data_IF_564484186964
#
_entry.id   IF_564484186964
#
_cell.length_a   1.000
_cell.length_b   1.000
_cell.length_c   1.000
_cell.angle_alpha   90.00
_cell.angle_beta   90.00
_cell.angle_gamma   90.00
#
_symmetry.space_group_name_H-M   'P 1'
#
loop_
_entity.id
_entity.type
_entity.pdbx_description
1 polymer ?
#
# COMPACT_ATOMS: atom_id res chain seq x y z
N UNK A 1 51.32 -60.11 6.30
CA UNK A 1 51.85 -59.17 4.97
C UNK A 1 50.47 -58.35 4.90
N UNK A 2 49.71 -56.99 5.62
CA UNK A 2 48.63 -56.84 5.83
C UNK A 2 48.66 -55.09 4.69
N UNK A 3 47.74 -55.09 3.51
CA UNK A 3 48.19 -54.23 3.06
C UNK A 3 47.20 -53.21 3.57
N UNK A 4 47.34 -51.99 3.49
CA UNK A 4 46.65 -50.76 3.70
C UNK A 4 46.70 -50.21 2.60
N UNK A 5 45.03 -50.13 1.94
CA UNK A 5 44.22 -49.15 1.56
C UNK A 5 44.02 -48.22 1.62
N UNK A 6 45.07 -47.08 1.63
CA UNK A 6 44.50 -45.64 1.49
C UNK A 6 43.59 -44.93 0.74
N UNK A 7 42.15 -45.11 1.01
CA UNK A 7 40.84 -44.14 0.60
C UNK A 7 41.66 -42.90 0.14
N UNK A 8 41.63 -42.47 -0.54
CA UNK A 8 41.90 -40.42 -0.81
C UNK A 8 40.42 -40.14 -0.87
N UNK A 9 40.09 -39.34 -0.14
CA UNK A 9 38.72 -38.84 0.10
C UNK A 9 39.17 -36.76 -0.64
N UNK A 10 38.57 -37.42 -1.82
CA UNK A 10 38.50 -35.82 -2.63
C UNK A 10 37.56 -34.97 -2.38
N UNK A 11 37.56 -34.28 -1.70
CA UNK A 11 36.92 -32.92 -1.18
C UNK A 11 36.46 -32.41 -2.33
N UNK A 12 36.00 -32.38 -2.99
CA UNK A 12 35.73 -31.29 -4.22
C UNK A 12 34.51 -30.56 -3.27
N UNK A 13 35.12 -29.35 -3.00
CA UNK A 13 34.38 -28.12 -2.62
C UNK A 13 33.56 -27.85 -3.83
N UNK A 14 32.87 -27.82 -4.38
CA UNK A 14 32.34 -27.05 -5.25
C UNK A 14 32.28 -25.80 -4.85
N UNK A 15 33.12 -24.89 -5.25
CA UNK A 15 33.30 -23.53 -4.94
C UNK A 15 32.14 -22.85 -5.64
N UNK A 16 31.22 -22.03 -4.95
CA UNK A 16 29.68 -21.83 -5.45
C UNK A 16 29.94 -20.49 -5.80
N UNK A 17 30.71 -20.31 -6.86
CA UNK A 17 31.18 -18.82 -7.65
C UNK A 17 29.73 -17.72 -7.61
N UNK A 18 30.10 -16.79 -6.69
CA UNK A 18 29.03 -15.21 -6.67
C UNK A 18 28.96 -15.01 -8.46
N UNK A 19 27.41 -14.59 -8.77
CA UNK A 19 27.79 -14.27 -9.67
C UNK A 19 27.66 -12.98 -9.65
N UNK A 20 27.62 -11.93 -11.03
CA UNK A 20 28.02 -10.56 -11.10
C UNK A 20 27.33 -10.08 -12.10
N UNK A 21 27.29 -8.51 -11.47
CA UNK A 21 26.71 -7.41 -12.17
C UNK A 21 27.57 -7.05 -12.58
N UNK A 22 28.36 -6.43 -13.63
CA UNK A 22 28.93 -6.03 -14.54
C UNK A 22 28.32 -4.61 -15.34
N UNK A 23 29.36 -3.66 -15.69
CA UNK A 23 29.14 -2.92 -16.45
C UNK A 23 29.94 -1.52 -16.95
N UNK A 24 29.97 -0.40 -18.07
CA UNK A 24 30.62 0.29 -18.39
C UNK A 24 29.86 1.70 -18.35
N UNK A 25 29.92 2.62 -17.46
CA UNK A 25 29.31 4.07 -18.01
C UNK A 25 30.30 5.13 -17.82
N UNK A 26 31.21 5.43 -18.82
CA UNK A 26 32.72 6.23 -18.38
C UNK A 26 31.85 7.80 -18.13
N UNK A 27 30.41 8.21 -18.54
CA UNK A 27 30.18 9.33 -17.68
C UNK A 27 29.88 9.32 -16.31
N UNK A 28 29.92 8.11 -15.71
CA UNK A 28 29.79 7.70 -14.42
C UNK A 28 30.77 7.93 -13.54
N UNK A 29 32.17 7.74 -14.06
CA UNK A 29 33.32 7.63 -13.09
C UNK A 29 33.41 8.40 -12.01
N UNK A 30 34.05 7.76 -11.31
CA UNK A 30 33.68 8.04 -9.46
C UNK A 30 32.30 8.33 -8.61
N UNK A 31 31.43 8.12 -9.64
CA UNK A 31 29.84 7.68 -8.75
C UNK A 31 29.73 6.55 -7.64
N UNK A 32 29.59 6.50 -6.64
CA UNK A 32 29.15 5.17 -6.23
C UNK A 32 27.61 4.69 -7.03
N UNK A 33 27.97 3.19 -7.55
CA UNK A 33 26.89 2.31 -7.36
C UNK A 33 26.31 1.45 -6.72
N UNK A 34 25.02 1.16 -6.42
CA UNK A 34 24.88 0.64 -5.81
C UNK A 34 23.55 -0.86 -5.94
N UNK A 35 23.74 -1.78 -5.33
CA UNK A 35 23.10 -3.02 -5.86
C UNK A 35 21.69 -3.33 -4.56
N UNK A 36 20.47 -2.83 -4.43
CA UNK A 36 19.63 -3.11 -3.58
C UNK A 36 18.39 -4.02 -4.10
N UNK A 37 18.03 -5.08 -2.87
CA UNK A 37 16.99 -6.13 -3.61
C UNK A 37 15.86 -6.01 -2.33
N UNK A 38 14.66 -6.30 -3.21
CA UNK A 38 13.46 -6.36 -2.38
C UNK A 38 13.33 -7.73 -1.20
N UNK A 39 12.63 -7.15 -0.06
CA UNK A 39 12.18 -8.50 0.79
C UNK A 39 10.75 -8.01 1.30
N UNK A 40 9.80 -7.97 1.06
CA UNK A 40 8.40 -8.20 0.87
C UNK A 40 8.88 -6.18 0.18
N UNK A 41 7.57 -5.23 1.73
CA UNK A 41 7.78 -4.32 1.42
C UNK A 41 8.74 -3.06 1.45
N UNK A 42 10.24 -3.72 1.76
CA UNK A 42 11.09 -3.20 1.72
C UNK A 42 12.35 -3.34 0.73
N UNK A 43 13.24 -2.75 0.50
CA UNK A 43 14.31 -2.48 -0.18
C UNK A 43 15.44 -2.41 0.32
N UNK A 44 16.49 -3.34 0.61
CA UNK A 44 17.39 -3.59 1.44
C UNK A 44 19.10 -3.62 0.13
N UNK A 45 19.72 -3.16 1.01
CA UNK A 45 21.51 -2.44 0.19
C UNK A 45 22.13 -3.81 0.54
N UNK A 46 22.28 -4.08 -1.07
CA UNK A 46 22.97 -5.49 -0.95
C UNK A 46 24.51 -5.67 -1.05
N UNK A 47 24.89 -4.73 -1.70
CA UNK A 47 26.34 -4.50 -2.46
C UNK A 47 26.45 -2.62 -3.18
N UNK A 48 27.75 -2.46 -2.98
CA UNK A 48 28.26 -1.17 -3.42
C UNK A 48 29.48 -1.23 -3.93
N UNK A 49 29.87 -0.39 -4.90
CA UNK A 49 31.31 -0.17 -5.48
C UNK A 49 31.16 1.25 -6.22
N UNK A 50 32.57 1.92 -5.96
CA UNK A 50 32.83 2.98 -6.88
C UNK A 50 33.29 2.80 -8.35
N UNK A 51 32.23 3.40 -9.25
CA UNK A 51 32.90 3.13 -10.86
C UNK A 51 33.90 4.14 -10.86
N UNK A 52 34.78 3.06 -11.94
CA UNK A 52 36.53 3.29 -11.89
C UNK A 52 36.57 4.23 -13.21
N UNK A 53 37.83 4.78 -13.56
CA UNK A 53 37.78 6.48 -14.28
C UNK A 53 37.63 6.01 -15.30
N UNK A 54 37.79 4.73 -15.80
CA UNK A 54 37.13 4.17 -17.47
C UNK A 54 35.94 3.46 -17.32
N UNK A 55 34.91 4.12 -16.46
CA UNK A 55 33.55 3.62 -16.61
C UNK A 55 33.25 1.90 -15.26
N UNK A 56 34.44 1.06 -15.97
CA UNK A 56 33.57 0.05 -14.86
C UNK A 56 33.64 0.00 -13.87
N UNK A 57 32.87 -1.29 -13.97
CA UNK A 57 31.94 -1.49 -12.23
C UNK A 57 32.00 -3.02 -12.15
N UNK A 58 31.59 -3.64 -10.79
CA UNK A 58 31.64 -4.79 -10.82
C UNK A 58 30.53 -5.26 -9.44
N UNK A 59 29.23 -5.49 -9.64
CA UNK A 59 28.96 -6.18 -8.14
C UNK A 59 29.12 -7.71 -8.03
N UNK A 60 28.80 -7.83 -6.97
CA UNK A 60 28.65 -9.47 -6.87
C UNK A 60 26.92 -9.49 -5.93
N UNK A 61 26.68 -10.76 -6.37
CA UNK A 61 25.49 -11.30 -5.62
C UNK A 61 25.52 -12.69 -5.38
N UNK A 62 24.41 -13.34 -4.62
CA UNK A 62 24.41 -14.31 -4.22
C UNK A 62 23.72 -15.56 -5.16
N UNK A 63 24.47 -16.50 -5.35
CA UNK A 63 24.00 -17.40 -6.99
C UNK A 63 22.43 -18.06 -6.52
N UNK A 64 22.06 -18.18 -4.74
CA UNK A 64 20.93 -18.48 -4.32
C UNK A 64 19.66 -17.36 -4.84
N UNK A 65 20.15 -16.11 -4.82
CA UNK A 65 19.32 -14.78 -5.05
C UNK A 65 18.38 -14.93 -6.56
N UNK A 66 17.46 -15.12 -6.32
CA UNK A 66 16.36 -14.78 -7.13
C UNK A 66 15.28 -13.73 -7.30
N UNK A 67 15.28 -12.54 -7.97
CA UNK A 67 14.29 -12.05 -7.62
C UNK A 67 14.54 -10.82 -8.56
N UNK A 68 14.25 -9.49 -8.32
CA UNK A 68 14.60 -8.03 -8.64
C UNK A 68 15.39 -7.33 -8.24
N UNK A 69 16.74 -6.92 -8.51
CA UNK A 69 17.30 -6.31 -8.15
C UNK A 69 17.93 -4.64 -8.67
N UNK A 70 17.76 -3.81 -7.92
CA UNK A 70 17.62 -2.20 -8.10
C UNK A 70 19.00 -1.41 -8.05
N UNK A 71 19.51 -1.26 -9.39
CA UNK A 71 20.83 -0.49 -9.26
C UNK A 71 20.76 0.87 -9.33
N UNK A 72 20.94 1.72 -8.39
CA UNK A 72 21.24 2.98 -8.05
C UNK A 72 22.84 3.88 -8.05
N UNK A 73 22.55 5.04 -9.02
CA UNK A 73 23.63 6.01 -8.64
C UNK A 73 23.15 7.26 -8.61
N UNK A 74 23.72 7.35 -7.26
CA UNK A 74 23.05 8.73 -6.42
C UNK A 74 22.21 9.60 -7.09
N UNK A 75 21.74 10.45 -7.59
CA UNK A 75 20.69 11.01 -7.87
C UNK A 75 19.45 10.57 -9.04
N UNK A 76 20.31 9.44 -9.96
CA UNK A 76 19.88 8.96 -11.40
C UNK A 76 19.35 8.02 -10.92
N UNK A 77 18.10 7.52 -11.94
CA UNK A 77 16.81 7.00 -11.80
C UNK A 77 17.24 5.40 -12.08
N UNK A 78 16.59 4.90 -10.59
CA UNK A 78 16.87 3.24 -10.67
C UNK A 78 16.91 2.59 -11.92
N UNK A 79 17.75 1.37 -11.67
CA UNK A 79 17.34 0.62 -13.20
C UNK A 79 16.78 -0.46 -12.48
N UNK A 80 16.23 -1.70 -13.12
CA UNK A 80 15.66 -2.43 -12.54
C UNK A 80 16.65 -3.60 -13.23
N UNK A 81 17.15 -4.76 -12.52
CA UNK A 81 17.68 -6.12 -13.11
C UNK A 81 17.20 -7.44 -12.51
N UNK A 82 17.30 -8.11 -13.35
CA UNK A 82 16.61 -9.71 -13.01
C UNK A 82 17.86 -10.42 -12.56
N UNK A 83 17.63 -10.91 -11.41
CA UNK A 83 18.56 -11.80 -10.68
C UNK A 83 17.88 -13.28 -10.58
N UNK A 84 19.00 -14.00 -11.58
CA UNK A 84 18.37 -15.30 -11.34
C UNK A 84 19.68 -16.30 -12.49
N UNK A 85 20.64 -16.62 -11.40
CA UNK A 85 21.52 -18.14 -11.53
C UNK A 85 22.36 -16.83 -13.08
N UNK A 86 22.49 -15.56 -13.35
CA UNK A 86 23.46 -14.94 -14.35
C UNK A 86 23.94 -14.23 -13.98
N UNK A 87 25.54 -14.04 -14.84
CA UNK A 87 26.49 -13.12 -14.62
C UNK A 87 25.11 -12.05 -15.73
N UNK A 88 25.12 -10.23 -15.24
CA UNK A 88 24.61 -9.72 -15.79
C UNK A 88 26.10 -8.56 -16.22
N UNK A 89 25.55 -8.39 -17.66
CA UNK A 89 26.72 -7.08 -18.03
C UNK A 89 25.90 -6.53 -18.92
N UNK A 90 26.22 -5.20 -18.43
CA UNK A 90 25.18 -4.21 -18.98
C UNK A 90 26.54 -2.51 -19.10
N UNK A 91 25.87 -1.92 -20.69
CA UNK A 91 26.90 -0.57 -21.47
C UNK A 91 25.53 0.42 -21.35
N UNK A 92 26.98 1.50 -21.21
CA UNK A 92 25.30 2.47 -21.83
C UNK A 92 26.70 3.87 -21.75
N UNK A 93 25.82 4.91 -22.06
CA UNK A 93 26.28 6.08 -22.03
C UNK A 93 25.75 7.04 -20.80
N UNK A 94 24.14 6.82 -20.75
CA UNK A 94 23.60 7.33 -19.33
C UNK A 94 23.12 6.47 -18.52
N UNK A 95 22.97 6.74 -17.44
CA UNK A 95 21.97 5.79 -16.46
C UNK A 95 20.41 5.90 -16.68
N UNK A 96 20.10 5.22 -18.05
CA UNK A 96 18.24 5.51 -18.10
C UNK A 96 18.22 4.00 -18.85
N UNK A 97 16.88 3.57 -19.24
CA UNK A 97 16.75 2.31 -20.03
C UNK A 97 16.94 2.61 -21.07
N UNK A 98 16.81 3.80 -21.89
CA UNK A 98 16.89 3.59 -23.32
C UNK A 98 18.26 3.77 -24.03
N UNK A 99 19.20 4.15 -23.03
CA UNK A 99 20.62 4.04 -23.06
C UNK A 99 21.37 2.83 -22.68
N UNK A 100 20.68 1.93 -22.33
CA UNK A 100 21.63 0.67 -21.59
C UNK A 100 21.26 -0.49 -22.93
N UNK A 101 22.44 -1.05 -22.75
CA UNK A 101 22.34 -2.38 -23.52
C UNK A 101 22.72 -3.25 -22.91
N UNK A 102 22.09 -4.84 -22.58
CA UNK A 102 22.43 -5.60 -21.79
C UNK A 102 23.39 -6.79 -22.68
N UNK A 103 24.69 -6.84 -22.82
CA UNK A 103 25.61 -7.30 -23.54
C UNK A 103 25.42 -9.04 -23.22
N UNK A 104 25.15 -9.20 -21.66
CA UNK A 104 25.16 -10.58 -21.14
C UNK A 104 23.77 -10.66 -20.02
N UNK A 105 23.25 -11.79 -20.10
CA UNK A 105 21.71 -12.11 -18.82
C UNK A 105 20.65 -11.85 -20.05
N UNK A 106 20.33 -12.96 -20.67
CA UNK A 106 19.28 -13.72 -21.28
C UNK A 106 18.07 -12.80 -20.75
N UNK A 107 17.56 -12.94 -19.39
CA UNK A 107 16.49 -12.63 -18.39
C UNK A 107 16.03 -11.27 -18.51
N UNK A 108 17.46 -10.30 -18.64
CA UNK A 108 17.80 -8.82 -18.89
C UNK A 108 17.49 -8.60 -19.79
N UNK A 109 18.04 -8.97 -20.97
CA UNK A 109 17.50 -8.51 -22.50
C UNK A 109 15.85 -8.72 -22.40
N UNK A 110 15.68 -9.96 -22.42
CA UNK A 110 13.98 -9.85 -22.24
C UNK A 110 13.31 -9.22 -21.52
N UNK A 111 13.73 -8.64 -20.60
CA UNK A 111 13.33 -7.93 -19.75
C UNK A 111 12.99 -6.31 -20.21
N UNK A 112 14.33 -6.06 -20.55
CA UNK A 112 14.77 -4.80 -21.45
C UNK A 112 13.83 -4.40 -22.44
N UNK A 113 13.50 -5.25 -23.49
CA UNK A 113 12.92 -5.56 -24.71
C UNK A 113 11.60 -5.35 -24.19
N UNK A 114 10.99 -5.98 -23.48
CA UNK A 114 9.44 -5.99 -22.80
C UNK A 114 8.80 -4.75 -22.54
N UNK A 115 9.59 -4.15 -21.35
CA UNK A 115 9.60 -3.22 -21.02
C UNK A 115 9.67 -2.15 -21.82
N UNK A 116 10.80 -1.88 -22.79
CA UNK A 116 10.31 -0.91 -24.17
C UNK A 116 9.16 -1.04 -24.50
N UNK A 117 8.96 -2.13 -25.48
CA UNK A 117 7.69 -2.91 -26.08
C UNK A 117 6.65 -2.64 -25.76
N UNK A 118 6.12 -3.09 -24.45
CA UNK A 118 4.56 -3.66 -24.20
C UNK A 118 4.04 -1.82 -23.86
N UNK A 119 4.43 -1.15 -22.95
CA UNK A 119 4.23 0.38 -23.12
C UNK A 119 3.72 1.03 -24.56
N UNK A 120 4.32 1.07 -25.54
CA UNK A 120 4.24 1.23 -26.92
C UNK A 120 2.73 0.62 -27.71
N UNK A 121 2.36 -0.63 -26.98
CA UNK A 121 1.54 -1.80 -27.63
C UNK A 121 0.72 -0.98 -26.46
N UNK A 122 0.51 -0.80 -25.49
CA UNK A 122 -0.79 -0.17 -24.59
C UNK A 122 -0.72 1.35 -25.19
N UNK A 123 0.05 2.32 -25.39
CA UNK A 123 -0.21 3.56 -26.07
C UNK A 123 -1.24 3.57 -27.87
N UNK A 124 -0.70 2.27 -28.18
CA UNK A 124 -1.44 1.79 -29.81
C UNK A 124 -3.04 1.23 -29.65
N UNK A 125 -2.71 0.75 -28.47
CA UNK A 125 -4.54 -0.26 -27.97
C UNK A 125 -5.12 1.31 -27.37
N UNK A 126 -4.73 2.50 -26.74
CA UNK A 126 -5.26 3.38 -26.33
C UNK A 126 -5.77 4.57 -27.21
N UNK A 127 -5.09 4.34 -28.52
CA UNK A 127 -5.35 5.22 -29.18
C UNK A 127 -6.36 4.20 -30.26
N UNK A 128 -6.30 2.99 -30.50
CA UNK A 128 -7.60 2.49 -31.27
C UNK A 128 -8.72 2.49 -30.66
N UNK A 129 -9.05 2.29 -28.88
CA UNK A 129 -9.69 2.68 -28.11
C UNK A 129 -10.85 3.83 -27.69
N UNK A 130 -10.07 5.11 -28.30
CA UNK A 130 -10.13 6.09 -28.34
C UNK A 130 -11.01 6.25 -29.75
N UNK A 131 -10.65 5.71 -31.35
CA UNK A 131 -11.17 5.55 -32.21
C UNK A 131 -12.34 4.64 -32.64
N UNK A 132 -12.12 3.52 -31.61
CA UNK A 132 -13.08 2.86 -31.86
C UNK A 132 -14.35 3.53 -31.03
N UNK A 133 -14.35 3.83 -29.97
CA UNK A 133 -15.55 5.31 -28.92
C UNK A 133 -15.79 6.11 -30.21
N UNK A 134 -15.24 6.47 -30.81
CA UNK A 134 -15.55 7.84 -31.44
C UNK A 134 -16.38 7.30 -32.91
N UNK A 135 -16.10 6.11 -33.07
CA UNK A 135 -16.94 5.80 -34.60
C UNK A 135 -18.14 5.21 -34.14
N UNK A 136 -17.90 4.25 -33.15
CA UNK A 136 -19.33 3.83 -32.57
C UNK A 136 -20.37 4.89 -31.89
N UNK A 137 -19.91 5.80 -31.40
CA UNK A 137 -20.59 6.80 -30.87
C UNK A 137 -21.19 8.10 -31.49
N UNK A 138 -20.76 8.20 -32.88
CA UNK A 138 -20.99 9.20 -33.24
C UNK A 138 -21.34 8.71 -34.59
N UNK A 139 -22.96 9.43 -34.97
CA UNK A 139 -23.72 9.71 -35.81
C UNK A 139 -22.84 9.93 -37.65
N UNK A 140 -22.16 10.97 -37.78
CA UNK A 140 -21.41 10.89 -38.89
C UNK A 140 -20.91 9.45 -39.29
N UNK A 141 -20.38 8.98 -38.01
CA UNK A 141 -19.56 7.70 -38.42
C UNK A 141 -20.40 6.00 -38.71
N UNK A 142 -21.74 5.99 -38.73
CA UNK A 142 -22.36 5.20 -38.46
C UNK A 142 -22.36 4.28 -39.83
N UNK A 143 -21.88 4.43 -40.88
CA UNK A 143 -21.97 3.61 -41.71
C UNK A 143 -20.36 3.70 -42.17
N UNK A 144 -19.33 3.88 -41.40
CA UNK A 144 -18.07 2.91 -41.00
C UNK A 144 -17.29 2.01 -40.39
N UNK A 145 -18.60 0.75 -41.17
CA UNK A 145 -18.45 -0.53 -40.44
C UNK A 145 -16.68 -1.10 -40.92
N UNK A 146 -16.04 -0.67 -41.81
CA UNK A 146 -14.81 -1.07 -42.35
C UNK A 146 -13.79 -0.75 -41.26
N UNK A 147 -13.65 0.63 -40.71
CA UNK A 147 -12.71 1.21 -40.73
C UNK A 147 -12.90 0.64 -39.11
N UNK A 148 -14.33 0.40 -38.70
CA UNK A 148 -14.70 -0.56 -37.43
C UNK A 148 -14.20 -2.04 -36.82
N UNK A 149 -14.17 -2.35 -38.22
CA UNK A 149 -13.57 -3.76 -38.56
C UNK A 149 -12.30 -3.80 -38.31
N UNK A 150 -11.32 -2.92 -39.09
CA UNK A 150 -10.19 -2.52 -39.28
C UNK A 150 -9.46 -2.19 -37.41
N UNK A 151 -9.93 -1.43 -36.91
CA UNK A 151 -10.06 -1.37 -35.43
C UNK A 151 -9.79 -2.27 -34.66
N UNK A 152 -10.50 -3.29 -34.80
CA UNK A 152 -10.97 -4.40 -34.15
C UNK A 152 -9.87 -5.39 -34.32
N UNK A 153 -9.97 -5.99 -35.61
CA UNK A 153 -8.54 -6.53 -36.16
C UNK A 153 -7.58 -6.17 -35.72
N UNK A 154 -6.49 -4.79 -35.71
CA UNK A 154 -5.56 -4.18 -35.18
C UNK A 154 -5.15 -4.22 -33.51
N UNK A 155 -6.55 -4.30 -32.76
CA UNK A 155 -6.35 -4.37 -31.44
C UNK A 155 -5.87 -5.89 -31.47
N UNK A 156 -6.65 -7.13 -32.46
CA UNK A 156 -6.40 -8.65 -31.76
C UNK A 156 -4.85 -8.99 -31.55
N UNK A 157 -4.51 -8.26 -33.29
CA UNK A 157 -2.97 -8.50 -33.60
C UNK A 157 -2.45 -7.77 -32.34
N UNK A 158 -1.96 -6.59 -31.89
CA UNK A 158 -1.52 -6.40 -30.94
C UNK A 158 -1.10 -6.95 -29.48
N UNK A 159 -2.74 -7.21 -29.00
CA UNK A 159 -2.82 -8.24 -27.91
C UNK A 159 -2.16 -9.44 -28.35
N UNK A 160 -2.79 -10.25 -29.71
CA UNK A 160 -1.74 -11.28 -29.87
C UNK A 160 -0.20 -11.64 -29.59
N UNK A 161 -0.21 -10.82 -29.99
CA UNK A 161 1.79 -10.16 -30.20
C UNK A 161 2.52 -9.99 -28.84
N UNK A 162 1.96 -9.57 -27.94
CA UNK A 162 2.11 -9.20 -26.32
C UNK A 162 1.71 -10.30 -25.62
N UNK A 163 1.10 -11.46 -26.12
CA UNK A 163 0.52 -12.67 -25.39
C UNK A 163 1.65 -13.58 -25.93
N UNK A 164 1.85 -14.18 -27.23
CA UNK A 164 2.78 -14.82 -28.00
C UNK A 164 4.32 -14.49 -27.35
N UNK A 165 4.94 -12.95 -27.07
CA UNK A 165 6.09 -13.01 -26.39
C UNK A 165 6.09 -13.58 -25.25
N UNK A 166 5.20 -13.43 -24.31
CA UNK A 166 5.21 -14.07 -22.99
C UNK A 166 4.91 -15.57 -22.69
N UNK A 167 4.69 -16.04 -24.15
CA UNK A 167 4.12 -17.72 -24.37
C UNK A 167 5.41 -17.77 -24.31
N UNK A 168 6.41 -17.33 -25.41
CA UNK A 168 7.75 -17.76 -25.86
C UNK A 168 9.26 -17.85 -24.88
N UNK A 169 8.48 -17.04 -23.84
CA UNK A 169 9.14 -17.13 -22.28
C UNK A 169 10.22 -18.81 -21.81
N UNK A 170 10.98 -18.70 -21.92
CA UNK A 170 11.64 -20.00 -20.81
C UNK A 170 10.45 -20.60 -19.76
N UNK A 171 9.80 -21.19 -19.70
CA UNK A 171 9.03 -21.91 -18.80
C UNK A 171 9.46 -21.77 -16.92
N UNK A 172 11.20 -22.00 -16.87
CA UNK A 172 12.09 -22.39 -15.94
C UNK A 172 12.15 -20.85 -14.96
N UNK A 173 12.51 -19.92 -16.11
CA UNK A 173 13.00 -18.43 -16.10
C UNK A 173 12.18 -17.78 -14.84
N UNK A 174 12.68 -17.13 -14.25
CA UNK A 174 11.90 -15.91 -13.60
C UNK A 174 11.11 -15.05 -14.43
N UNK A 175 11.88 -14.71 -15.22
CA UNK A 175 10.93 -13.67 -16.22
C UNK A 175 9.60 -14.07 -16.96
N UNK A 176 9.63 -15.60 -17.25
CA UNK A 176 8.60 -15.89 -17.46
C UNK A 176 7.40 -16.03 -16.22
N UNK A 177 7.28 -16.00 -15.06
CA UNK A 177 6.57 -15.69 -14.11
C UNK A 177 6.58 -14.11 -13.61
N UNK A 178 7.25 -13.24 -13.77
CA UNK A 178 7.67 -11.70 -13.41
C UNK A 178 6.61 -11.01 -14.23
N UNK A 179 7.22 -11.31 -15.77
CA UNK A 179 6.52 -10.49 -16.82
C UNK A 179 4.64 -10.24 -17.18
N UNK A 180 4.64 -11.54 -17.07
CA UNK A 180 2.69 -11.62 -16.72
C UNK A 180 2.58 -11.07 -15.42
N UNK A 181 2.89 -11.39 -14.20
CA UNK A 181 2.58 -10.90 -13.41
C UNK A 181 2.37 -9.48 -13.08
N UNK A 182 3.56 -8.66 -13.64
CA UNK A 182 4.04 -7.33 -13.48
C UNK A 182 3.04 -6.78 -14.52
N UNK A 183 2.38 -7.53 -15.59
CA UNK A 183 1.44 -6.71 -16.33
C UNK A 183 0.27 -6.77 -16.00
N UNK A 184 -0.32 -7.89 -15.21
CA UNK A 184 -1.55 -7.61 -13.82
C UNK A 184 -1.17 -6.49 -13.51
N UNK A 185 -0.67 -6.46 -12.64
CA UNK A 185 -0.45 -5.42 -12.07
C UNK A 185 -0.25 -3.93 -12.19
N UNK A 186 0.08 -3.89 -13.67
CA UNK A 186 0.26 -2.50 -14.17
C UNK A 186 -0.91 -2.11 -15.00
N UNK A 187 -1.68 -3.04 -15.37
CA UNK A 187 -2.93 -2.92 -16.38
C UNK A 187 -4.30 -2.42 -15.78
N UNK A 188 -4.57 -2.15 -14.11
CA UNK A 188 -5.58 -2.35 -13.74
C UNK A 188 -5.90 -0.68 -13.88
N UNK A 189 -5.38 0.32 -13.69
CA UNK A 189 -5.94 1.78 -14.34
C UNK A 189 -6.25 2.00 -16.23
N UNK A 190 -5.80 1.09 -16.60
CA UNK A 190 -6.42 1.01 -18.19
C UNK A 190 -7.53 0.05 -17.87
N UNK A 191 -7.68 -1.07 -17.44
CA UNK A 191 -8.80 -1.41 -16.92
C UNK A 191 -10.23 -0.84 -16.51
N UNK A 192 -9.90 -0.54 -15.23
CA UNK A 192 -10.91 0.51 -14.89
C UNK A 192 -11.09 2.14 -15.66
N UNK A 193 -10.58 2.68 -16.61
CA UNK A 193 -10.70 3.79 -17.27
C UNK A 193 -11.31 3.32 -18.75
N UNK A 194 -10.73 2.07 -19.63
CA UNK A 194 -10.96 2.05 -20.50
C UNK A 194 -11.74 0.60 -21.04
N UNK A 195 -11.65 -0.46 -20.50
CA UNK A 195 -11.89 -1.67 -20.51
C UNK A 195 -12.85 -2.38 -19.06
N UNK A 196 -14.06 -1.96 -18.79
CA UNK A 196 -14.88 -1.88 -17.68
C UNK A 196 -15.16 -3.38 -17.78
N UNK A 197 -15.39 -3.88 -18.63
CA UNK A 197 -15.81 -4.93 -18.82
C UNK A 197 -14.91 -6.20 -18.47
N UNK A 198 -13.27 -5.74 -18.52
CA UNK A 198 -12.59 -6.96 -18.08
C UNK A 198 -12.43 -6.84 -16.45
N UNK A 199 -12.77 -6.02 -15.62
CA UNK A 199 -12.52 -5.57 -14.16
C UNK A 199 -12.66 -7.37 -13.57
N UNK A 200 -14.22 -8.26 -14.00
CA UNK A 200 -14.31 -9.26 -13.06
C UNK A 200 -13.01 -10.48 -13.41
N UNK A 201 -12.62 -10.20 -14.44
CA UNK A 201 -11.85 -11.58 -14.76
C UNK A 201 -10.40 -11.05 -14.03
N UNK A 202 -10.17 -9.53 -14.28
CA UNK A 202 -9.08 -9.29 -13.58
C UNK A 202 -8.98 -9.02 -11.77
N UNK A 203 -10.08 -9.24 -11.37
CA UNK A 203 -10.42 -9.31 -9.87
C UNK A 203 -10.26 -10.70 -9.52
N UNK A 204 -10.34 -11.65 -10.78
CA UNK A 204 -10.18 -13.19 -10.31
C UNK A 204 -9.33 -13.10 -10.33
N UNK A 205 -7.90 -12.67 -10.97
CA UNK A 205 -6.61 -12.90 -11.27
C UNK A 205 -6.22 -12.95 -10.37
N UNK A 206 -6.10 -11.55 -9.71
CA UNK A 206 -5.56 -11.21 -8.57
C UNK A 206 -6.16 -12.27 -7.15
N UNK A 207 -7.70 -12.95 -7.00
CA UNK A 207 -7.68 -13.61 -6.19
C UNK A 207 -7.04 -14.91 -6.42
N UNK A 208 -6.40 -15.01 -7.55
CA UNK A 208 -6.18 -16.68 -7.71
C UNK A 208 -4.49 -16.24 -7.57
N UNK A 209 -3.77 -15.16 -7.44
CA UNK A 209 -2.61 -14.68 -7.29
C UNK A 209 -1.96 -14.83 -5.94
N UNK A 210 -0.80 -16.05 -5.86
CA UNK A 210 -0.39 -17.04 -5.45
C UNK A 210 0.30 -15.81 -4.25
N UNK A 211 -0.26 -15.02 -3.28
CA UNK A 211 0.69 -13.98 -2.20
C UNK A 211 1.68 -14.59 -1.64
N UNK A 212 1.68 -16.08 -1.25
CA UNK A 212 2.72 -16.62 -0.50
C UNK A 212 3.91 -16.99 -1.13
N UNK A 213 3.68 -16.89 -2.58
CA UNK A 213 4.69 -17.16 -3.92
C UNK A 213 5.93 -16.28 -3.42
N UNK A 214 7.48 -16.94 -3.43
CA UNK A 214 8.46 -16.67 -2.44
C UNK A 214 9.36 -15.55 -3.57
N UNK A 215 8.75 -15.67 -4.83
CA UNK A 215 9.51 -14.88 -6.06
C UNK A 215 8.31 -13.42 -6.06
N UNK A 216 7.20 -13.39 -5.50
CA UNK A 216 6.65 -12.31 -5.35
C UNK A 216 6.88 -11.28 -4.51
N UNK A 217 7.51 -11.68 -2.91
CA UNK A 217 7.85 -11.52 -2.27
C UNK A 217 9.42 -10.53 -3.01
N UNK A 218 10.15 -11.23 -3.25
CA UNK A 218 12.06 -10.74 -3.90
C UNK A 218 11.47 -9.75 -5.92
N UNK A 219 10.02 -9.72 -5.51
CA UNK A 219 9.99 -9.04 -7.10
C UNK A 219 9.54 -7.13 -7.07
N UNK A 220 9.58 -6.62 -5.74
CA UNK A 220 8.83 -5.71 -6.11
C UNK A 220 7.75 -5.22 -6.16
N UNK A 221 7.04 -5.99 -6.55
CA UNK A 221 5.62 -6.37 -7.02
C UNK A 221 4.66 -6.23 -5.86
N UNK A 222 5.39 -6.76 -4.63
CA UNK A 222 3.89 -7.29 -3.48
C UNK A 222 3.15 -5.95 -3.30
N UNK A 223 3.56 -5.04 -2.77
CA UNK A 223 2.98 -4.00 -2.83
C UNK A 223 2.01 -3.06 -3.88
N UNK A 224 2.41 -3.15 -5.03
CA UNK A 224 1.87 -2.68 -5.91
C UNK A 224 0.57 -3.73 -6.52
N UNK A 225 0.59 -5.24 -6.10
CA UNK A 225 -0.40 -6.32 -6.15
C UNK A 225 -0.99 -5.98 -5.05
N UNK A 226 -0.77 -5.62 -4.25
CA UNK A 226 -1.93 -5.39 -3.05
C UNK A 226 -2.63 -4.48 -3.79
N UNK A 227 -2.15 -3.48 -3.51
CA UNK A 227 -2.70 -1.53 -4.29
C UNK A 227 -3.83 -1.37 -4.84
N UNK A 228 -2.86 -2.40 -6.37
CA UNK A 228 -3.47 -2.47 -7.53
C UNK A 228 -5.26 -3.02 -7.27
N UNK A 229 -5.20 -4.26 -6.78
CA UNK A 229 -6.27 -5.47 -6.22
C UNK A 229 -7.54 -4.33 -5.83
N UNK A 230 -6.94 -3.81 -4.64
CA UNK A 230 -7.77 -3.05 -3.86
C UNK A 230 -8.42 -1.56 -4.62
N UNK A 231 -7.54 -1.03 -5.35
CA UNK A 231 -7.73 0.16 -6.14
C UNK A 231 -9.19 -0.28 -7.43
N UNK A 232 -8.75 -1.75 -7.78
CA UNK A 232 -9.74 -1.93 -9.00
C UNK A 232 -10.61 -2.10 -8.25
N UNK A 233 -11.25 -2.64 -7.42
CA UNK A 233 -12.56 -2.58 -6.82
C UNK A 233 -13.38 -1.91 -6.39
N UNK A 234 -12.34 -0.22 -6.35
CA UNK A 234 -12.94 0.63 -5.13
C UNK A 234 -13.50 1.41 -6.75
N UNK A 235 -12.68 1.15 -8.04
CA UNK A 235 -13.07 2.01 -8.84
C UNK A 235 -13.46 1.57 -10.12
N UNK A 236 -14.14 -0.11 -9.64
CA UNK A 236 -15.40 -0.42 -10.25
C UNK A 236 -16.63 -0.15 -10.85
N UNK A 237 -16.87 0.95 -10.36
CA UNK A 237 -18.33 1.69 -11.23
C UNK A 237 -19.34 0.79 -10.33
N UNK A 238 -19.53 0.66 -9.22
CA UNK A 238 -20.39 -0.51 -8.71
C UNK A 238 -20.88 0.57 -7.21
N UNK A 239 -22.44 0.45 -6.88
CA UNK A 239 -22.41 1.01 -5.57
C UNK A 239 -21.61 0.61 -4.45
N UNK A 240 -21.61 1.46 -3.00
CA UNK A 240 -20.50 1.23 -2.08
C UNK A 240 -20.39 -0.53 -1.15
N UNK A 241 -21.74 -0.70 -0.88
CA UNK A 241 -21.86 -1.79 -0.38
C UNK A 241 -21.83 -3.21 -0.93
N UNK A 242 -21.61 -3.29 -2.29
CA UNK A 242 -21.04 -4.01 -3.27
C UNK A 242 -19.12 -4.06 -3.40
N UNK A 243 -18.89 -2.73 -3.39
CA UNK A 243 -17.41 -2.78 -3.56
C UNK A 243 -16.62 -3.34 -2.15
N UNK A 244 -17.31 -3.52 -1.07
CA UNK A 244 -17.20 -3.85 0.23
C UNK A 244 -17.53 -5.53 0.04
N UNK A 245 -18.85 -5.79 -0.33
CA UNK A 245 -18.44 -7.38 -0.14
C UNK A 245 -17.50 -7.95 -1.04
N UNK A 246 -17.49 -7.06 -2.20
CA UNK A 246 -16.40 -7.69 -3.36
C UNK A 246 -14.92 -7.74 -2.42
N UNK A 247 -14.49 -6.84 -2.11
CA UNK A 247 -13.50 -6.77 -1.01
C UNK A 247 -13.05 -7.10 0.14
N UNK A 248 -14.16 -7.86 0.79
CA UNK A 248 -13.99 -8.88 1.76
C UNK A 248 -13.86 -10.14 1.07
N UNK A 249 -14.63 -10.49 0.13
CA UNK A 249 -14.65 -11.81 -0.95
C UNK A 249 -12.62 -11.88 -1.02
N UNK A 250 -12.31 -10.85 -1.41
CA UNK A 250 -10.70 -10.75 -1.81
C UNK A 250 -9.83 -10.73 -0.57
N UNK A 251 -10.10 -10.28 0.30
CA UNK A 251 -9.77 -10.58 1.74
C UNK A 251 -9.46 -11.92 2.41
N UNK A 252 -10.74 -12.57 1.80
CA UNK A 252 -11.03 -14.22 2.19
C UNK A 252 -9.81 -14.82 1.44
N UNK A 253 -9.85 -14.37 0.28
CA UNK A 253 -9.34 -15.11 -0.65
C UNK A 253 -7.49 -14.62 -0.42
N UNK A 254 -7.23 -13.49 0.24
CA UNK A 254 -5.69 -13.09 0.21
C UNK A 254 -5.27 -13.93 1.83
N UNK A 255 -6.15 -14.06 2.77
CA UNK A 255 -5.74 -14.70 3.94
C UNK A 255 -5.52 -16.06 3.94
N UNK A 256 -6.41 -16.65 3.33
CA UNK A 256 -6.73 -18.08 2.73
C UNK A 256 -5.07 -18.16 2.04
N UNK A 257 -4.61 -17.71 1.13
CA UNK A 257 -3.54 -17.83 0.51
C UNK A 257 -1.95 -17.71 1.34
N UNK A 258 -2.14 -16.75 2.29
CA UNK A 258 -0.87 -16.58 3.48
C UNK A 258 -1.72 -17.81 4.78
N UNK A 259 -2.40 -18.31 4.89
CA UNK A 259 -2.43 -19.74 5.81
C UNK A 259 -0.82 -20.53 6.34
N UNK A 260 -0.54 -20.49 7.13
CA UNK A 260 0.83 -20.98 7.35
C UNK A 260 2.27 -19.82 6.62
N UNK A 261 1.71 -19.12 6.57
CA UNK A 261 3.23 -18.08 6.37
C UNK A 261 3.58 -16.96 6.95
N UNK A 262 3.18 -16.88 8.41
CA UNK A 262 3.19 -16.28 9.26
C UNK A 262 3.82 -14.73 8.99
N UNK A 263 4.98 -14.49 8.83
CA UNK A 263 5.57 -13.62 8.54
C UNK A 263 5.23 -12.64 7.37
N UNK A 264 4.52 -13.60 6.02
CA UNK A 264 3.89 -12.48 4.73
C UNK A 264 3.01 -11.77 5.16
N UNK A 265 1.95 -12.91 5.77
CA UNK A 265 0.58 -12.36 6.68
C UNK A 265 0.68 -11.40 7.32
N UNK A 266 1.14 -11.08 8.09
CA UNK A 266 1.72 -10.11 9.29
C UNK A 266 2.04 -8.81 8.32
N UNK A 267 3.09 -8.87 7.41
CA UNK A 267 3.59 -7.88 6.67
C UNK A 267 2.86 -7.58 5.68
N UNK A 268 1.26 -8.14 4.98
CA UNK A 268 0.56 -7.76 4.01
C UNK A 268 -0.99 -7.01 4.55
N UNK A 269 -1.03 -8.05 5.85
CA UNK A 269 -1.97 -7.36 6.62
C UNK A 269 -2.11 -6.23 7.00
N UNK A 270 -0.95 -5.87 8.12
CA UNK A 270 -0.49 -4.52 8.21
C UNK A 270 -0.19 -3.34 7.12
N UNK A 271 0.08 -3.72 5.76
CA UNK A 271 -0.03 -3.14 4.65
C UNK A 271 -1.48 -2.60 4.12
N UNK A 272 -2.55 -3.83 4.05
CA UNK A 272 -3.65 -3.76 3.25
C UNK A 272 -5.00 -2.81 4.43
N UNK A 273 -4.40 -3.05 5.66
CA UNK A 273 -5.30 -2.58 6.87
C UNK A 273 -4.82 -0.87 7.01
N UNK A 274 -3.41 -0.12 6.83
CA UNK A 274 -3.58 0.76 6.60
C UNK A 274 -3.46 1.34 5.12
N UNK A 275 -3.18 0.72 3.88
CA UNK A 275 -4.41 1.47 3.05
C UNK A 275 -5.79 1.55 2.91
N UNK A 276 -6.35 0.48 3.25
CA UNK A 276 -7.89 0.61 3.52
C UNK A 276 -8.05 1.65 4.59
N UNK A 277 -7.41 1.79 5.70
CA UNK A 277 -8.02 2.94 6.64
C UNK A 277 -7.53 4.50 5.81
N UNK A 278 -6.32 4.13 5.04
CA UNK A 278 -5.91 5.73 4.47
C UNK A 278 -7.06 6.07 3.48
N UNK A 279 -7.86 4.93 2.60
CA UNK A 279 -8.70 5.39 2.06
C UNK A 279 -10.45 5.49 2.30
N UNK A 280 -10.31 5.62 3.96
CA UNK A 280 -11.56 5.52 4.59
C UNK A 280 -12.36 4.35 4.43
N UNK A 281 -11.85 3.18 3.71
CA UNK A 281 -12.61 2.02 3.54
C UNK A 281 -13.11 0.73 4.85
N UNK A 282 -13.68 2.19 5.81
CA UNK A 282 -13.54 1.35 7.47
C UNK A 282 -14.20 -0.23 7.38
N UNK A 283 -15.24 -0.15 6.75
CA UNK A 283 -16.05 -1.39 7.03
C UNK A 283 -15.42 -2.94 6.45
N UNK A 284 -14.42 -2.34 5.05
CA UNK A 284 -13.17 -3.99 4.98
C UNK A 284 -12.05 -3.85 5.74
N UNK A 285 -12.06 -3.11 6.47
CA UNK A 285 -10.53 -2.69 7.18
C UNK A 285 -10.96 -2.96 8.37
N UNK A 286 -12.00 -3.27 8.82
CA UNK A 286 -12.95 -3.92 10.25
C UNK A 286 -13.34 -5.52 10.02
N UNK A 287 -13.56 -5.70 8.69
CA UNK A 287 -13.60 -7.05 8.35
C UNK A 287 -12.27 -8.05 8.03
N UNK A 288 -11.23 -7.16 7.59
CA UNK A 288 -10.03 -7.59 7.89
C UNK A 288 -9.34 -8.01 9.07
N UNK A 289 -9.76 -7.05 10.26
CA UNK A 289 -9.25 -7.20 11.34
C UNK A 289 -9.95 -8.21 12.03
N UNK A 290 -11.05 -8.43 11.75
CA UNK A 290 -12.10 -9.47 12.72
C UNK A 290 -11.60 -10.85 12.28
N UNK A 291 -11.34 -10.89 10.54
CA UNK A 291 -11.18 -11.94 10.10
C UNK A 291 -9.57 -12.77 10.41
N UNK A 292 -8.96 -12.03 10.63
CA UNK A 292 -7.11 -12.34 10.84
C UNK A 292 -7.14 -12.78 12.47
N UNK A 293 -8.10 -12.11 13.31
CA UNK A 293 -7.82 -11.87 14.59
C UNK A 293 -8.75 -13.29 14.86
N UNK A 294 -9.62 -13.99 14.50
CA UNK A 294 -10.42 -15.03 14.46
C UNK A 294 -10.30 -16.01 13.95
N UNK A 295 -9.01 -16.38 13.11
CA UNK A 295 -8.47 -17.29 12.29
C UNK A 295 -7.25 -18.26 13.31
N UNK A 296 -8.30 -19.12 13.52
CA UNK A 296 -7.17 -19.97 14.47
C UNK A 296 -5.59 -20.64 13.58
N UNK A 297 -5.80 -20.47 12.66
CA UNK A 297 -4.35 -20.96 11.56
C UNK A 297 -3.59 -19.37 11.52
N UNK A 298 -3.84 -18.08 11.68
CA UNK A 298 -2.90 -17.26 12.01
C UNK A 298 -1.91 -16.94 13.27
N UNK A 299 -0.80 -16.66 13.01
CA UNK A 299 0.23 -16.13 14.32
C UNK A 299 0.29 -14.79 14.24
N UNK A 300 -0.61 -13.97 14.70
CA UNK A 300 0.36 -12.26 14.36
C UNK A 300 1.38 -11.94 15.28
N UNK A 301 2.00 -11.01 14.97
CA UNK A 301 2.89 -10.12 15.97
C UNK A 301 1.74 -9.57 17.08
N UNK A 302 2.56 -9.62 18.49
CA UNK A 302 1.80 -8.75 19.51
C UNK A 302 1.28 -7.26 18.97
N UNK A 303 2.67 -6.33 18.04
CA UNK A 303 1.79 -4.75 18.17
C UNK A 303 0.67 -4.99 17.15
N UNK A 304 0.86 -5.74 15.54
CA UNK A 304 -0.22 -6.06 14.95
C UNK A 304 -1.72 -6.56 15.58
N UNK A 305 -1.64 -7.97 16.59
CA UNK A 305 -2.80 -8.11 17.27
C UNK A 305 -3.52 -6.97 18.13
N UNK A 306 -2.26 -6.16 18.57
CA UNK A 306 -2.94 -4.73 19.44
C UNK A 306 -3.47 -4.22 18.81
N UNK A 307 -3.05 -3.66 17.50
CA UNK A 307 -3.31 -2.33 16.69
C UNK A 307 -5.42 -3.18 16.49
N UNK A 308 -4.88 -4.09 15.66
CA UNK A 308 -6.38 -5.27 15.08
C UNK A 308 -7.46 -5.49 16.17
N UNK A 309 -7.19 -5.53 17.53
CA UNK A 309 -8.30 -5.89 18.23
C UNK A 309 -8.44 -4.51 19.08
N UNK A 310 -8.17 -3.09 18.54
CA UNK A 310 -8.82 -1.62 18.71
C UNK A 310 -9.80 -1.87 17.93
N UNK A 311 -10.30 -2.34 16.53
CA UNK A 311 -11.36 -2.75 15.98
C UNK A 311 -12.34 -3.58 16.20
N UNK A 312 -12.03 -4.25 17.16
CA UNK A 312 -12.69 -5.12 17.73
C UNK A 312 -14.00 -4.30 18.63
N UNK A 313 -13.25 -3.90 19.68
CA UNK A 313 -13.78 -3.31 20.63
C UNK A 313 -14.32 -2.19 20.14
N UNK A 314 -13.73 -1.16 19.61
CA UNK A 314 -14.13 -0.12 19.45
C UNK A 314 -14.96 -0.02 17.86
N UNK A 315 -15.24 -0.96 17.39
CA UNK A 315 -16.31 -0.68 16.41
C UNK A 315 -18.28 -0.04 16.48
N UNK A 316 -18.31 0.24 15.23
CA UNK A 316 -19.38 0.78 15.30
C UNK A 316 -20.42 0.06 15.54
N UNK A 317 -21.66 0.54 16.66
CA UNK A 317 -22.44 -0.02 17.59
C UNK A 317 -21.96 -1.11 19.08
N UNK A 318 -20.97 -0.38 19.22
CA UNK A 318 -20.44 -1.05 20.49
C UNK A 318 -20.22 0.30 21.23
N UNK A 319 -20.04 -0.20 22.54
CA UNK A 319 -20.25 1.18 23.88
C UNK A 319 -19.11 1.38 23.90
N UNK A 320 -18.30 2.63 23.71
CA UNK A 320 -17.09 3.57 24.02
C UNK A 320 -17.04 3.67 25.62
N UNK A 321 -15.78 3.04 26.05
CA UNK A 321 -15.53 3.22 27.28
C UNK A 321 -16.05 4.56 28.16
N UNK A 322 -15.87 4.94 28.80
CA UNK A 322 -15.94 6.07 29.83
C UNK A 322 -15.08 6.39 30.13
N UNK A 323 -14.87 8.39 29.62
CA UNK A 323 -13.98 8.80 30.14
C UNK A 323 -14.21 9.98 30.95
N UNK A 324 -13.26 9.54 32.41
CA UNK A 324 -13.32 10.30 33.25
C UNK A 324 -12.17 11.54 33.55
N UNK A 325 -12.71 12.73 33.38
CA UNK A 325 -11.64 14.19 33.32
C UNK A 325 -10.45 14.03 34.60
N UNK A 326 -10.48 13.34 35.02
CA UNK A 326 -8.61 13.75 36.13
C UNK A 326 -7.86 14.05 35.53
N UNK A 327 -7.72 15.60 35.46
CA UNK A 327 -6.83 16.36 34.77
C UNK A 327 -7.22 17.91 34.36
N UNK A 328 -6.14 18.16 33.91
CA UNK A 328 -6.68 20.08 33.27
C UNK A 328 -8.01 19.70 32.47
N UNK A 329 -8.85 20.13 32.74
CA UNK A 329 -9.89 20.64 31.67
C UNK A 329 -10.60 22.27 31.54
N UNK A 330 -10.34 22.06 30.16
CA UNK A 330 -10.50 23.68 29.96
C UNK A 330 -11.39 24.15 28.75
N UNK A 331 -11.98 24.83 28.31
CA UNK A 331 -13.07 25.41 27.24
C UNK A 331 -12.57 27.01 27.28
N UNK A 332 -12.34 27.38 25.91
CA UNK A 332 -11.92 28.87 25.60
C UNK A 332 -11.18 29.29 26.47
N UNK A 333 -9.82 28.44 26.83
CA UNK A 333 -8.92 29.30 27.79
C UNK A 333 -9.19 29.11 29.33
N UNK A 334 -10.40 28.79 29.45
CA UNK A 334 -10.92 28.67 30.94
C UNK A 334 -10.91 27.56 31.80
N UNK A 335 -10.07 27.32 33.01
CA UNK A 335 -10.72 26.00 33.70
C UNK A 335 -12.24 25.51 33.83
N UNK A 336 -12.62 24.70 33.56
CA UNK A 336 -13.81 23.71 33.75
C UNK A 336 -13.42 22.95 34.63
N UNK A 337 -14.56 23.10 35.85
CA UNK A 337 -14.64 22.31 37.39
C UNK A 337 -15.96 21.05 37.51
N UNK A 338 -16.75 21.63 36.86
CA UNK A 338 -17.98 20.93 36.39
C UNK A 338 -18.43 20.05 35.87
N UNK A 339 -17.62 19.86 34.89
CA UNK A 339 -17.94 18.34 33.89
C UNK A 339 -16.80 17.31 34.45
N UNK A 340 -17.14 16.00 35.87
CA UNK A 340 -16.07 14.77 35.85
C UNK A 340 -16.14 13.81 34.76
N UNK A 341 -17.07 13.60 33.61
CA UNK A 341 -16.92 12.55 32.70
C UNK A 341 -17.56 13.12 31.30
N UNK A 342 -17.13 12.22 30.63
CA UNK A 342 -18.19 12.07 29.22
C UNK A 342 -19.57 11.98 29.36
N UNK A 343 -20.20 11.10 29.94
CA UNK A 343 -21.18 10.64 29.80
C UNK A 343 -22.26 12.38 30.03
N UNK A 344 -21.51 12.96 31.25
CA UNK A 344 -22.34 14.25 31.73
C UNK A 344 -22.52 15.26 31.04
N UNK A 345 -22.24 15.19 29.78
CA UNK A 345 -22.10 16.07 28.85
C UNK A 345 -23.66 15.96 27.97
N UNK A 346 -24.27 17.38 28.25
CA UNK A 346 -25.78 17.74 27.25
C UNK A 346 -25.78 17.34 25.85
N UNK A 347 -25.44 16.43 25.68
CA UNK A 347 -25.55 16.31 23.77
C UNK A 347 -26.13 15.23 23.35
N UNK A 348 -26.65 15.04 22.03
CA UNK A 348 -27.51 14.07 21.26
C UNK A 348 -26.28 13.04 20.94
N UNK A 349 -24.93 13.85 20.26
CA UNK A 349 -23.87 12.80 19.73
C UNK A 349 -22.84 14.20 20.52
N UNK A 350 -21.78 12.84 20.63
CA UNK A 350 -20.12 13.75 20.62
C UNK A 350 -19.56 13.40 20.20
N UNK A 351 -18.51 14.21 19.64
CA UNK A 351 -17.62 14.30 18.64
C UNK A 351 -16.11 14.30 19.82
N UNK A 352 -15.85 12.74 20.28
CA UNK A 352 -14.24 12.72 20.52
C UNK A 352 -12.91 12.61 20.00
N UNK A 353 -12.23 13.86 20.01
CA UNK A 353 -10.95 13.80 19.08
C UNK A 353 -9.76 13.26 20.07
N UNK A 354 -9.09 12.87 19.84
CA UNK A 354 -7.18 12.30 20.06
C UNK A 354 -6.46 13.38 19.61
N UNK A 355 -5.75 14.15 20.14
CA UNK A 355 -4.79 14.86 19.29
C UNK A 355 -3.49 15.34 19.93
N UNK A 356 -2.80 16.05 19.40
CA UNK A 356 -1.83 16.84 20.55
C UNK A 356 -0.86 17.94 19.84
N UNK A 357 -0.69 18.48 20.46
CA UNK A 357 0.33 20.28 20.01
C UNK A 357 1.51 20.02 18.90
N UNK A 358 2.18 18.61 19.32
CA UNK A 358 3.18 18.33 18.39
C UNK A 358 2.87 17.53 17.32
N UNK A 359 1.15 17.07 17.25
CA UNK A 359 1.02 16.54 15.94
C UNK A 359 0.79 17.35 14.85
N UNK A 360 1.40 17.25 13.34
CA UNK A 360 1.09 18.32 12.65
C UNK A 360 -0.43 18.17 12.18
N UNK A 361 -0.61 17.24 11.57
CA UNK A 361 -1.96 16.79 10.99
C UNK A 361 -3.06 17.30 12.26
N UNK A 362 -2.72 17.32 13.48
CA UNK A 362 -3.70 17.94 14.51
C UNK A 362 -3.63 19.65 14.15
N UNK A 363 -2.75 19.89 13.89
CA UNK A 363 -2.59 21.36 13.79
C UNK A 363 -3.22 21.98 12.13
N UNK A 364 -3.84 20.84 11.72
CA UNK A 364 -4.36 21.43 10.30
C UNK A 364 -5.89 20.99 10.67
N UNK A 365 -6.28 20.25 11.50
CA UNK A 365 -7.82 19.84 11.57
C UNK A 365 -8.50 20.36 12.68
N UNK A 366 -7.86 20.74 13.83
CA UNK A 366 -8.42 21.41 14.96
C UNK A 366 -8.94 22.64 14.80
N UNK A 367 -8.49 23.52 14.24
CA UNK A 367 -9.09 24.81 13.78
C UNK A 367 -10.27 24.55 12.62
N UNK A 368 -10.33 23.62 11.69
CA UNK A 368 -11.50 23.15 10.88
C UNK A 368 -12.46 22.80 12.16
N UNK A 369 -12.34 22.17 12.72
CA UNK A 369 -13.40 21.60 14.11
C UNK A 369 -13.59 22.91 14.88
N UNK A 370 -12.94 23.55 15.17
CA UNK A 370 -13.21 25.10 15.96
C UNK A 370 -13.86 25.93 14.89
N UNK A 371 -13.61 26.12 13.75
CA UNK A 371 -14.49 27.03 12.30
C UNK A 371 -15.86 26.38 12.80
N UNK A 372 -16.52 24.60 12.45
CA UNK A 372 -17.64 24.18 12.00
C UNK A 372 -17.76 24.17 13.62
N UNK A 373 -17.55 24.03 15.02
CA UNK A 373 -18.38 23.85 16.10
C UNK A 373 -19.52 24.53 16.61
N UNK A 374 -19.76 25.88 16.03
CA UNK A 374 -21.22 26.58 16.58
C UNK A 374 -22.44 26.27 15.71
N UNK A 375 -21.85 25.80 14.42
CA UNK A 375 -22.73 24.67 13.44
C UNK A 375 -22.93 23.49 14.31
N UNK A 376 -22.02 22.76 14.63
CA UNK A 376 -22.57 21.41 15.17
C UNK A 376 -23.20 21.62 15.96
N UNK A 377 -22.78 22.08 17.02
CA UNK A 377 -23.58 22.59 18.42
C UNK A 377 -25.01 22.99 18.64
N UNK A 378 -25.63 23.68 17.31
CA UNK A 378 -26.60 24.08 17.29
C UNK A 378 -27.53 23.19 17.13
N UNK A 379 -26.74 21.71 16.26
CA UNK A 379 -27.52 20.67 15.88
C UNK A 379 -27.36 19.34 16.57
N UNK A 380 -27.23 19.79 18.14
CA UNK A 380 -26.74 18.81 19.09
C UNK A 380 -25.56 18.39 18.89
N UNK A 381 -24.42 18.13 18.38
CA UNK A 381 -23.09 17.70 18.31
C UNK A 381 -22.26 18.90 19.63
N UNK A 382 -21.61 17.85 20.22
CA UNK A 382 -20.74 18.37 21.27
C UNK A 382 -19.20 18.12 20.66
N UNK A 383 -18.26 18.52 21.07
CA UNK A 383 -16.82 18.01 21.53
C UNK A 383 -15.94 18.02 22.16
N UNK A 384 -15.36 16.99 22.36
CA UNK A 384 -14.43 17.08 23.11
C UNK A 384 -13.25 16.71 22.62
N UNK A 385 -12.14 17.58 23.38
CA UNK A 385 -10.90 16.71 22.55
C UNK A 385 -9.90 16.23 23.88
N UNK A 386 -9.32 15.35 23.71
CA UNK A 386 -8.12 14.54 24.50
C UNK A 386 -6.77 15.07 23.73
N UNK A 387 -6.23 15.27 24.57
CA UNK A 387 -4.85 15.77 24.39
C UNK A 387 -3.58 14.47 24.40
N UNK A 388 -2.98 14.42 24.03
CA UNK A 388 -1.58 13.90 24.29
C UNK A 388 -0.17 14.28 24.65
N UNK A 389 -0.34 15.81 25.10
CA UNK A 389 0.37 16.50 25.78
C UNK A 389 1.02 15.85 26.55
N UNK A 390 2.28 16.65 27.14
CA UNK A 390 2.89 15.97 28.23
C UNK A 390 3.21 17.39 29.03
N UNK A 391 3.47 18.71 28.64
CA UNK A 391 3.47 19.51 28.98
C UNK A 391 2.19 20.96 29.33
N UNK A 392 1.83 21.33 30.45
CA UNK A 392 0.81 22.07 30.91
C UNK A 392 0.60 23.15 29.86
N UNK A 393 1.69 23.53 29.53
CA UNK A 393 2.10 25.18 28.74
C UNK A 393 1.83 25.09 27.58
N UNK A 394 2.22 23.99 27.04
CA UNK A 394 1.79 23.66 24.99
C UNK A 394 0.65 23.52 25.10
N UNK A 395 0.26 22.37 26.08
CA UNK A 395 -1.72 22.42 25.89
C UNK A 395 -2.64 22.99 26.10
N UNK A 396 -1.88 24.22 26.75
CA UNK A 396 -2.86 25.45 27.39
C UNK A 396 -3.01 26.51 26.23
N UNK A 397 -1.55 26.91 25.75
CA UNK A 397 -1.28 27.70 24.68
C UNK A 397 -2.15 26.92 23.42
N UNK A 398 -2.04 25.77 22.83
CA UNK A 398 -2.50 24.81 21.73
C UNK A 398 -4.37 25.23 21.50
N UNK A 399 -4.74 24.69 22.89
CA UNK A 399 -6.44 25.12 23.03
C UNK A 399 -7.18 26.67 23.79
N UNK A 400 -6.52 27.38 23.52
CA UNK A 400 -6.62 28.48 24.61
C UNK A 400 -7.83 29.14 23.78
N UNK A 401 -7.94 28.82 22.09
CA UNK A 401 -8.84 29.63 21.67
C UNK A 401 -10.17 28.43 20.97
N UNK A 402 -10.06 27.02 21.47
CA UNK A 402 -10.84 26.53 21.10
C UNK A 402 -12.25 26.43 22.00
N UNK A 403 -13.46 26.41 21.21
CA UNK A 403 -14.53 26.92 21.79
C UNK A 403 -15.29 25.75 22.57
N UNK A 404 -14.38 24.37 22.43
CA UNK A 404 -14.86 22.93 23.18
C UNK A 404 -14.40 22.69 24.27
N UNK A 405 -15.01 21.89 24.85
CA UNK A 405 -13.96 20.98 25.81
C UNK A 405 -12.70 20.29 25.35
N UNK A 406 -11.55 21.04 26.37
CA UNK A 406 -10.25 20.27 26.10
C UNK A 406 -9.49 19.78 27.08
N UNK A 407 -9.40 18.16 27.27
CA UNK A 407 -8.53 17.45 28.54
C UNK A 407 -7.03 17.02 28.42
N UNK A 408 -6.43 17.15 29.75
CA UNK A 408 -5.27 16.86 29.28
C UNK A 408 -4.93 16.21 31.21
N UNK A 409 -4.34 14.81 30.85
CA UNK A 409 -3.85 14.13 31.99
C UNK A 409 -2.14 14.13 31.87
N UNK A 410 -1.68 14.81 31.06
CA UNK A 410 -0.05 14.96 30.43
C UNK A 410 0.52 13.42 31.05
N UNK A 411 -0.18 12.32 30.81
CA UNK A 411 0.67 11.14 30.00
C UNK A 411 0.74 10.30 29.21
N UNK A 412 0.57 11.49 28.49
CA UNK A 412 0.57 10.99 26.76
C UNK A 412 0.02 9.89 25.94
N UNK A 413 0.91 8.50 26.12
CA UNK A 413 -0.16 7.40 25.63
C UNK A 413 -0.29 6.23 26.81
N UNK A 414 0.27 6.92 27.71
CA UNK A 414 0.15 6.47 29.11
C UNK A 414 -1.60 6.74 29.97
N UNK A 415 -2.07 7.98 28.71
CA UNK A 415 -3.47 7.94 29.41
C UNK A 415 -4.23 7.18 29.29
N UNK A 416 -4.98 7.26 30.28
CA UNK A 416 -5.90 6.16 30.63
C UNK A 416 -7.31 6.03 29.58
N UNK A 417 -7.43 7.40 29.06
CA UNK A 417 -8.89 7.20 27.80
C UNK A 417 -7.95 7.12 26.48
N UNK A 418 -6.60 7.47 26.05
CA UNK A 418 -5.78 7.05 25.50
C UNK A 418 -5.97 5.31 25.01
N UNK A 419 -5.48 4.43 26.28
CA UNK A 419 -5.33 3.69 26.33
C UNK A 419 -6.51 2.81 26.35
N UNK A 420 -8.02 2.82 26.61
CA UNK A 420 -9.24 2.60 26.91
C UNK A 420 -9.76 2.86 25.38
N UNK A 421 -9.68 3.59 24.78
CA UNK A 421 -10.19 4.00 23.46
C UNK A 421 -8.97 3.62 22.33
N UNK A 422 -7.77 2.77 22.86
CA UNK A 422 -6.60 2.18 21.76
C UNK A 422 -6.15 2.88 20.91
N UNK A 423 -5.65 4.09 21.32
CA UNK A 423 -5.17 5.18 20.20
C UNK A 423 -3.94 4.84 20.28
N UNK A 424 -3.23 4.42 19.46
CA UNK A 424 -2.10 4.38 18.42
C UNK A 424 -1.51 5.62 17.89
N UNK A 425 -2.10 6.82 17.26
CA UNK A 425 -2.43 7.65 16.04
C UNK A 425 -2.96 8.90 16.55
N UNK A 426 -2.30 9.86 16.26
CA UNK A 426 -3.35 11.36 15.97
C UNK A 426 -3.10 12.12 14.93
N UNK A 427 -4.51 12.88 14.39
CA UNK A 427 -5.57 12.85 15.27
C UNK A 427 -6.12 11.43 15.27
N UNK A 428 -7.10 11.07 16.11
CA UNK A 428 -8.14 9.80 15.52
C UNK A 428 -9.72 10.48 16.59
N UNK A 429 -10.44 10.07 15.84
CA UNK A 429 -12.05 10.48 15.81
C UNK A 429 -12.52 9.40 15.98
N UNK A 430 -14.25 9.97 16.99
CA UNK A 430 -15.31 8.98 17.36
C UNK A 430 -16.38 9.79 17.69
N UNK A 431 -17.29 9.30 16.74
CA UNK A 431 -18.25 9.83 17.07
C UNK A 431 -19.40 8.81 17.96
N UNK A 432 -19.99 9.54 18.86
CA UNK A 432 -21.00 8.39 19.82
C UNK A 432 -22.10 9.17 20.34
N UNK A 433 -23.22 8.23 20.68
CA UNK A 433 -25.04 8.17 20.59
C UNK A 433 -24.82 8.89 21.64
N UNK A 434 -26.02 9.46 22.41
CA UNK A 434 -25.64 9.82 23.87
C UNK A 434 -26.07 8.75 24.77
N UNK A 435 -25.66 7.43 24.31
CA UNK A 435 -25.64 6.28 25.39
C UNK A 435 -23.85 5.72 25.34
N UNK A 436 -23.18 6.85 24.45
CA UNK A 436 -22.02 6.62 24.14
C UNK A 436 -21.69 5.39 23.30
N UNK A 437 -22.87 4.72 22.01
CA UNK A 437 -22.39 3.88 20.89
C UNK A 437 -21.86 4.48 20.55
N UNK A 438 -20.92 3.79 20.23
CA UNK A 438 -19.98 4.68 18.66
C UNK A 438 -20.61 4.46 17.06
N UNK A 439 -21.20 5.43 16.76
CA UNK A 439 -21.94 5.43 15.58
C UNK A 439 -20.52 5.41 14.15
N UNK A 440 -19.65 6.04 14.31
CA UNK A 440 -18.72 6.35 13.07
C UNK A 440 -17.30 7.07 13.80
N UNK A 441 -16.37 6.09 13.05
CA UNK A 441 -15.27 6.35 13.10
C UNK A 441 -14.71 7.53 11.98
N UNK A 442 -14.52 8.54 12.19
CA UNK A 442 -14.38 9.53 11.27
C UNK A 442 -12.72 9.62 10.76
N UNK A 443 -12.32 9.89 9.55
CA UNK A 443 -11.07 10.55 9.55
C UNK A 443 -10.81 11.60 9.10
N UNK A 444 -11.55 12.73 8.34
CA UNK A 444 -11.36 14.12 8.52
C UNK A 444 -12.45 14.63 9.08
N UNK A 445 -12.70 15.82 9.24
CA UNK A 445 -13.47 16.91 9.66
C UNK A 445 -13.96 17.00 8.43
N UNK A 446 -14.03 16.98 7.22
CA UNK A 446 -14.89 16.90 6.28
C UNK A 446 -16.23 15.93 6.27
N UNK A 447 -15.72 14.78 7.01
CA UNK A 447 -16.63 13.63 6.92
C UNK A 447 -17.60 13.77 8.54
N UNK A 448 -16.98 14.37 9.36
CA UNK A 448 -18.18 14.89 10.61
C UNK A 448 -18.88 15.80 10.33
N UNK A 449 -18.61 16.57 9.00
CA UNK A 449 -19.22 18.02 9.26
C UNK A 449 -20.50 17.67 8.00
N UNK A 450 -20.01 16.55 7.08
CA UNK A 450 -21.15 15.71 6.06
C UNK A 450 -22.17 14.67 6.83
N UNK A 451 -21.66 13.97 7.96
CA UNK A 451 -22.58 13.34 8.82
C UNK A 451 -23.60 14.30 9.63
N UNK A 452 -22.83 15.48 10.21
CA UNK A 452 -23.80 16.54 10.87
C UNK A 452 -25.15 17.09 10.00
N UNK A 453 -24.29 16.78 8.43
CA UNK A 453 -25.63 18.25 8.09
C UNK A 453 -26.25 17.09 7.20
N UNK A 454 -26.50 15.66 7.16
CA UNK A 454 -27.33 14.30 6.85
C UNK A 454 -28.11 13.31 7.72
N UNK A 455 -27.61 13.75 9.30
CA UNK A 455 -27.89 13.21 10.46
C UNK A 455 -28.37 14.26 11.32
N UNK A 456 -28.39 14.79 11.84
CA UNK A 456 -28.80 16.15 12.67
C UNK A 456 -29.31 17.23 11.80
N UNK A 457 -30.81 17.05 11.97
CA UNK A 457 -31.62 18.12 11.77
C UNK A 457 -31.81 19.21 12.74
#
# INVERSE_FOLDING_TARGET
>A
MKRFLFFFILNFTLGVSAQTISGNFPSLAGKQIKLSIFDGFKLKDFDSTTIANSGAFNLKYNPTLVGVGVLAVNAEKPLFVILDHEHVELVGEAFIPEAIEFKKGKQNQQFAQYAYEHPLRLQAINAWDYLNRLYQNTSIFEKADKVKGTIQLEKKRIYAEDSLYLANLDPKSYVSWFLPTRKLVSSVSYIAQYDQAAIPETVKAFRELNYSDPRLYVSGLLKDAVESHYWLLENAGKPLDEVYAEMNRSTDALIQSLMGHDKVLNEITNFLFDLLERHSLFVPSEYLALKVLNSSGCTLNDDLAKQLETYRVMKKGNKAPEIIFKGTLVQSGKSVANVAKLSALPAQQTLVVFGASWCPSCKEEMPKIAENYAKWKSKGLEVVFISLDIEEKEFTEFVKNYPFLSFCDFKKWESKPVQDYYVFGTPTLFLLDSNQTILVRPTSVAQVDAWVDYYLK
#
